data_IF_040771597385
#
_entry.id   IF_040771597385
#
_cell.length_a   1.000
_cell.length_b   1.000
_cell.length_c   1.000
_cell.angle_alpha   90.00
_cell.angle_beta   90.00
_cell.angle_gamma   90.00
#
_symmetry.space_group_name_H-M   'P 1'
#
loop_
_entity.id
_entity.type
_entity.pdbx_description
1 polymer ?
#
# COMPACT_ATOMS: atom_id res chain seq x y z
N UNK A 1 -28.16 -3.78 9.10
CA UNK A 1 -26.76 -3.93 8.71
C UNK A 1 -25.92 -2.79 8.56
N UNK A 2 -26.07 -1.43 8.35
CA UNK A 2 -25.29 -0.47 8.33
C UNK A 2 -24.54 0.08 9.99
N UNK A 3 -24.96 -0.23 11.46
CA UNK A 3 -24.51 -0.41 12.37
C UNK A 3 -23.02 -1.42 12.25
N UNK A 4 -23.13 -2.57 11.58
CA UNK A 4 -22.14 -3.76 11.99
C UNK A 4 -21.39 -3.44 10.63
N UNK A 5 -21.49 -3.30 9.74
CA UNK A 5 -20.50 -2.59 8.34
C UNK A 5 -20.25 -1.02 9.41
N UNK A 6 -20.23 -0.28 9.82
CA UNK A 6 -19.92 0.63 10.35
C UNK A 6 -18.65 0.24 11.46
N UNK A 7 -19.07 -0.44 12.71
CA UNK A 7 -18.66 -1.07 13.63
C UNK A 7 -17.23 -1.75 13.28
N UNK A 8 -17.32 -2.55 11.91
CA UNK A 8 -16.16 -3.77 11.29
C UNK A 8 -15.17 -2.42 10.71
N UNK A 9 -15.70 -1.17 10.09
CA UNK A 9 -14.84 -0.89 9.40
C UNK A 9 -14.09 0.20 10.59
N UNK A 10 -14.89 0.67 11.56
CA UNK A 10 -13.87 1.68 12.69
C UNK A 10 -12.58 0.55 13.16
N UNK A 11 -13.19 -0.92 13.48
CA UNK A 11 -12.16 -1.61 13.99
C UNK A 11 -10.78 -2.04 12.81
N UNK A 12 -11.29 -2.62 11.93
CA UNK A 12 -10.48 -2.84 10.56
C UNK A 12 -9.67 -1.67 10.38
N UNK A 13 -10.14 -0.05 10.57
CA UNK A 13 -9.31 0.96 10.30
C UNK A 13 -8.07 1.00 11.38
N UNK A 14 -8.84 0.88 13.01
CA UNK A 14 -7.70 0.67 14.00
C UNK A 14 -6.50 -0.15 13.99
N UNK A 15 -7.13 -1.62 14.09
CA UNK A 15 -6.12 -2.88 12.90
C UNK A 15 -5.38 -2.26 12.17
N UNK A 16 -5.65 -1.89 11.12
CA UNK A 16 -4.74 -1.61 9.60
C UNK A 16 -3.77 -0.29 10.29
N UNK A 17 -4.78 0.70 10.86
CA UNK A 17 -3.46 1.65 11.71
C UNK A 17 -2.24 1.19 12.05
N UNK A 18 -2.44 0.19 13.06
CA UNK A 18 -1.15 -0.41 14.00
C UNK A 18 -0.64 -1.08 12.77
N UNK A 19 -0.69 -1.96 12.15
CA UNK A 19 -0.35 -2.39 11.02
C UNK A 19 0.58 -1.54 10.09
N UNK A 20 0.36 -0.55 9.42
CA UNK A 20 1.19 0.71 9.29
C UNK A 20 2.44 1.52 9.84
N UNK A 21 1.70 1.53 11.18
CA UNK A 21 2.98 1.89 11.75
C UNK A 21 3.92 0.77 12.63
N UNK A 22 3.49 -0.29 12.42
CA UNK A 22 4.64 -1.43 12.89
C UNK A 22 6.25 -1.10 12.12
N UNK A 23 6.59 -0.76 11.14
CA UNK A 23 7.53 -0.30 10.42
C UNK A 23 8.65 0.67 11.38
N UNK A 24 7.42 1.57 11.81
CA UNK A 24 8.18 2.76 12.96
C UNK A 24 9.37 2.37 13.27
N UNK A 25 9.66 1.22 13.80
CA UNK A 25 10.90 0.82 14.63
C UNK A 25 12.00 0.78 13.66
N UNK A 26 11.87 0.51 12.82
CA UNK A 26 12.70 -0.38 11.38
C UNK A 26 12.86 1.23 10.92
N UNK A 27 12.04 2.26 10.55
CA UNK A 27 12.13 3.44 9.87
C UNK A 27 12.95 4.34 11.30
N UNK A 28 12.57 4.42 12.08
CA UNK A 28 13.42 4.71 13.62
C UNK A 28 15.42 4.70 13.39
N UNK A 29 15.26 3.51 13.26
CA UNK A 29 16.56 2.52 13.11
C UNK A 29 17.59 3.08 11.73
N UNK A 30 16.94 3.13 10.17
CA UNK A 30 17.41 4.25 9.80
C UNK A 30 18.00 5.09 10.09
N UNK A 31 16.70 6.40 10.35
CA UNK A 31 17.36 7.70 10.62
C UNK A 31 18.70 7.65 11.43
N UNK A 32 18.71 6.69 12.66
CA UNK A 32 19.67 7.17 13.45
C UNK A 32 20.92 6.38 13.11
N UNK A 33 20.81 5.61 12.31
CA UNK A 33 22.07 4.60 11.88
C UNK A 33 22.51 5.66 10.26
N UNK A 34 21.48 6.61 9.79
CA UNK A 34 21.75 6.90 8.69
C UNK A 34 21.83 6.34 7.45
N UNK A 35 21.41 4.58 7.70
CA UNK A 35 21.79 3.85 6.62
C UNK A 35 20.80 2.94 6.43
N UNK A 36 20.25 2.69 5.47
CA UNK A 36 19.42 1.39 5.52
C UNK A 36 19.76 0.10 5.59
N UNK A 37 20.91 0.13 6.35
CA UNK A 37 21.53 -0.86 6.30
C UNK A 37 21.11 -2.44 5.38
N UNK A 38 20.87 -3.61 5.56
CA UNK A 38 20.34 -4.66 4.84
C UNK A 38 18.45 -4.44 4.58
N UNK A 39 17.91 -3.47 5.32
CA UNK A 39 16.39 -3.29 4.63
C UNK A 39 16.26 -3.26 2.99
N UNK A 40 14.98 -3.66 3.00
CA UNK A 40 14.74 -3.63 1.14
C UNK A 40 13.37 -2.24 1.55
N UNK A 41 13.45 -1.48 0.45
CA UNK A 41 12.79 -0.50 0.12
C UNK A 41 11.44 -0.87 -0.62
N UNK A 42 11.39 -1.89 -0.92
CA UNK A 42 10.68 -2.14 -2.21
C UNK A 42 8.88 -2.87 -1.29
N UNK A 43 8.85 -3.27 -0.19
CA UNK A 43 7.62 -3.72 0.41
C UNK A 43 7.05 -1.99 0.84
N UNK A 44 7.41 -0.72 1.02
CA UNK A 44 7.00 0.27 0.91
C UNK A 44 6.17 0.82 -0.09
N UNK A 45 7.12 0.57 -1.06
CA UNK A 45 6.69 1.07 -2.45
C UNK A 45 5.19 0.16 -2.67
N UNK A 46 5.39 -1.24 -2.70
CA UNK A 46 3.98 -1.98 -3.50
C UNK A 46 2.95 -1.62 -2.52
N UNK A 47 3.53 -1.54 -0.93
CA UNK A 47 1.98 -1.14 -0.28
C UNK A 47 1.44 0.24 -0.41
N UNK A 48 2.58 1.20 -1.14
CA UNK A 48 1.97 2.46 -1.40
C UNK A 48 1.10 2.24 -2.40
N UNK A 49 1.35 1.49 -3.57
CA UNK A 49 0.67 1.39 -4.54
C UNK A 49 -0.85 0.30 -4.32
N UNK A 50 -0.84 -0.11 -3.81
CA UNK A 50 -2.14 -0.94 -3.36
C UNK A 50 -3.19 0.15 -2.57
N UNK A 51 -2.23 0.96 -1.35
CA UNK A 51 -3.21 1.49 -0.67
C UNK A 51 -3.92 2.53 -1.74
N UNK A 52 -3.11 3.53 -2.69
CA UNK A 52 -3.44 3.91 -3.52
C UNK A 52 -4.31 3.78 -4.18
N UNK A 53 -4.52 2.39 -5.04
CA UNK A 53 -5.62 1.60 -5.38
C UNK A 53 -6.82 1.20 -4.65
N UNK A 54 -7.16 1.00 -3.32
CA UNK A 54 -7.69 0.81 -2.31
C UNK A 54 -8.79 2.04 -2.24
N UNK A 55 -7.68 2.94 -2.02
CA UNK A 55 -8.17 4.29 -1.52
C UNK A 55 -9.19 5.23 -2.24
N UNK A 56 -8.63 4.88 -3.59
CA UNK A 56 -8.84 5.63 -5.25
C UNK A 56 -10.69 4.06 -5.37
N UNK A 57 -10.68 3.10 -5.10
CA UNK A 57 -11.76 2.30 -5.19
C UNK A 57 -13.01 2.69 -3.78
N UNK A 58 -12.32 3.07 -2.60
CA UNK A 58 -13.14 3.69 -1.46
C UNK A 58 -14.00 4.86 -1.66
N UNK A 59 -13.34 5.65 -2.82
CA UNK A 59 -13.68 6.97 -2.94
C UNK A 59 -15.03 6.79 -3.27
N UNK A 60 -15.97 7.78 -2.93
CA UNK A 60 -17.75 7.94 -3.03
C UNK A 60 -18.48 7.59 -4.78
N UNK A 61 -17.58 8.55 -5.34
CA UNK A 61 -17.44 8.37 -6.89
C UNK A 61 -17.63 7.15 -7.64
N UNK A 62 -16.29 6.51 -7.09
CA UNK A 62 -16.32 5.08 -7.07
C UNK A 62 -17.16 4.00 -6.84
N UNK A 63 -17.12 3.84 -5.55
CA UNK A 63 -17.83 2.76 -5.01
C UNK A 63 -18.49 3.58 -3.22
N UNK A 64 -20.26 3.60 -3.72
CA UNK A 64 -21.15 3.84 -2.94
C UNK A 64 -20.49 2.71 -1.40
N UNK A 65 -20.97 3.45 -0.51
CA UNK A 65 -21.21 3.14 1.05
C UNK A 65 -19.29 3.05 1.14
N UNK A 66 -18.10 2.79 0.80
CA UNK A 66 -16.98 2.08 1.10
C UNK A 66 -16.11 3.68 1.51
N UNK A 67 -16.53 4.22 2.09
CA UNK A 67 -15.51 5.57 2.07
C UNK A 67 -14.50 5.16 3.64
N UNK A 68 -14.74 4.40 4.61
CA UNK A 68 -13.77 4.20 5.27
C UNK A 68 -13.05 2.89 4.91
N UNK A 69 -12.94 2.17 3.32
CA UNK A 69 -11.74 2.10 3.25
C UNK A 69 -10.27 2.88 2.28
N UNK A 70 -11.55 3.93 1.94
CA UNK A 70 -10.67 5.06 1.48
C UNK A 70 -9.95 5.70 2.56
N UNK A 71 -10.22 6.19 3.65
CA UNK A 71 -9.86 6.76 4.58
C UNK A 71 -8.87 5.87 5.68
N UNK A 72 -8.67 4.45 5.58
CA UNK A 72 -7.53 3.49 6.00
C UNK A 72 -6.43 3.62 5.28
N UNK A 73 -6.69 3.77 3.84
CA UNK A 73 -5.77 3.21 2.74
C UNK A 73 -5.49 4.48 2.22
N UNK A 74 -6.11 5.90 2.20
CA UNK A 74 -5.24 7.17 2.26
C UNK A 74 -4.47 7.58 3.54
N UNK A 75 -4.83 7.16 4.44
CA UNK A 75 -3.68 7.55 5.66
C UNK A 75 -2.44 6.64 5.69
N UNK A 76 -2.68 5.35 5.13
CA UNK A 76 -1.87 3.87 4.67
C UNK A 76 -0.68 4.71 3.96
N UNK A 77 -1.24 5.01 2.96
CA UNK A 77 -0.22 6.06 1.49
C UNK A 77 0.30 6.97 1.98
N UNK A 78 -0.20 7.74 3.20
CA UNK A 78 0.84 9.08 3.48
C UNK A 78 1.97 8.41 4.42
N UNK A 79 1.20 7.59 5.20
CA UNK A 79 2.39 6.84 6.12
C UNK A 79 3.69 6.33 5.18
N UNK A 80 3.59 5.16 4.24
CA UNK A 80 4.22 5.32 3.19
C UNK A 80 4.99 6.04 2.35
N UNK A 81 4.31 6.70 1.71
CA UNK A 81 5.10 7.80 1.33
C UNK A 81 6.02 8.25 2.15
N UNK A 82 5.88 8.53 3.53
CA UNK A 82 7.01 8.83 4.76
C UNK A 82 7.97 8.20 4.69
N UNK A 83 7.88 6.15 4.46
CA UNK A 83 8.60 5.69 4.49
C UNK A 83 9.60 5.27 3.67
N UNK A 84 8.96 5.98 2.26
CA UNK A 84 9.76 5.67 0.93
C UNK A 84 10.42 6.72 0.97
N UNK A 85 10.14 8.13 1.19
CA UNK A 85 11.38 9.34 1.08
C UNK A 85 12.36 8.79 2.36
N UNK A 86 12.09 8.92 3.48
CA UNK A 86 12.91 8.24 4.09
C UNK A 86 14.25 7.01 3.80
N UNK A 87 13.61 6.43 3.25
CA UNK A 87 14.44 5.24 2.66
C UNK A 87 15.44 5.58 1.30
N UNK A 88 14.69 6.67 0.47
CA UNK A 88 15.32 7.18 -0.70
C UNK A 88 16.08 8.18 0.13
N UNK A 89 15.87 8.72 1.31
CA UNK A 89 17.16 10.15 1.65
C UNK A 89 18.27 8.79 2.54
N UNK A 90 18.26 7.81 2.76
CA UNK A 90 19.57 7.05 3.55
C UNK A 90 20.06 5.89 2.70
N UNK A 91 19.26 5.75 1.91
CA UNK A 91 19.30 4.28 0.61
C UNK A 91 21.06 4.48 0.08
N UNK A 92 21.81 3.54 -0.66
CA UNK A 92 22.80 3.44 -1.35
C UNK A 92 22.58 3.91 -2.37
N UNK A 93 23.29 4.34 -3.41
CA UNK A 93 23.31 4.62 -4.62
C UNK A 93 22.32 4.06 -5.45
N UNK A 94 22.86 3.04 -5.09
CA UNK A 94 22.26 1.93 -6.44
C UNK A 94 20.95 1.62 -6.26
N UNK A 95 20.28 1.42 -4.86
CA UNK A 95 19.49 1.06 -4.42
C UNK A 95 18.07 2.27 -4.15
N UNK A 96 19.24 2.96 -4.38
CA UNK A 96 18.09 4.46 -3.88
C UNK A 96 17.36 4.52 -5.37
N UNK A 97 18.26 4.61 -6.82
CA UNK A 97 18.06 4.68 -7.75
C UNK A 97 16.76 3.62 -8.13
N UNK A 98 17.19 2.18 -7.90
CA UNK A 98 16.00 0.79 -7.90
C UNK A 98 14.61 1.48 -7.24
N UNK A 99 14.74 2.44 -6.01
CA UNK A 99 13.24 2.31 -5.49
C UNK A 99 12.70 3.37 -6.04
N UNK A 100 13.49 4.47 -6.50
CA UNK A 100 13.32 5.77 -7.10
C UNK A 100 12.38 5.40 -7.89
N UNK A 101 13.18 4.44 -9.24
CA UNK A 101 12.65 4.20 -10.48
C UNK A 101 10.75 3.36 -10.11
N UNK A 102 11.28 2.46 -9.25
CA UNK A 102 9.89 1.29 -8.43
C UNK A 102 8.60 2.61 -8.13
N UNK A 103 8.95 3.57 -7.29
CA UNK A 103 8.17 4.31 -6.86
C UNK A 103 7.98 5.36 -7.88
N UNK A 104 8.26 5.73 -9.33
CA UNK A 104 8.04 6.47 -10.47
C UNK A 104 7.05 5.88 -11.44
N UNK A 105 7.49 4.43 -11.27
CA UNK A 105 6.38 2.99 -11.76
C UNK A 105 5.40 3.16 -11.26
N UNK A 106 4.97 3.38 -9.91
CA UNK A 106 3.54 3.00 -8.91
C UNK A 106 2.90 4.02 -9.18
N UNK A 107 3.47 5.04 -8.95
CA UNK A 107 2.86 6.44 -9.40
C UNK A 107 1.74 6.35 -10.96
N UNK A 108 2.71 6.12 -11.80
CA UNK A 108 2.78 5.98 -13.08
C UNK A 108 1.39 5.07 -13.44
N UNK A 109 1.39 3.87 -12.87
CA UNK A 109 0.25 2.53 -12.96
C UNK A 109 -0.79 3.82 -12.03
N UNK A 110 -0.95 3.58 -10.82
CA UNK A 110 -1.59 4.59 -10.24
C UNK A 110 -2.87 5.86 -10.78
N UNK A 111 -1.21 6.23 -11.92
CA UNK A 111 -2.41 7.72 -12.43
C UNK A 111 -2.98 7.45 -13.85
N UNK A 112 -2.50 6.28 -14.07
CA UNK A 112 -3.13 5.32 -15.52
C UNK A 112 -4.50 5.01 -15.32
N UNK A 113 -4.39 3.95 -14.14
CA UNK A 113 -5.56 3.44 -13.60
C UNK A 113 -6.54 4.47 -13.19
N UNK A 114 -6.27 5.54 -12.78
CA UNK A 114 -7.05 6.38 -12.23
C UNK A 114 -7.84 7.55 -13.75
N UNK A 115 -6.51 7.49 -14.00
CA UNK A 115 -7.35 8.52 -15.28
C UNK A 115 -8.35 7.52 -16.44
N UNK A 116 -8.13 6.00 -16.61
CA UNK A 116 -8.88 5.20 -17.28
C UNK A 116 -9.89 5.15 -16.76
N UNK A 117 -10.29 5.49 -15.46
CA UNK A 117 -11.26 5.24 -14.85
C UNK A 117 -12.51 6.13 -14.55
N UNK A 118 -11.90 7.29 -14.89
CA UNK A 118 -12.29 8.10 -14.91
C UNK A 118 -12.98 8.94 -16.60
N UNK A 119 -12.10 8.59 -17.75
CA UNK A 119 -12.25 9.05 -18.83
C UNK A 119 -13.00 7.71 -19.66
N UNK A 120 -12.60 6.39 -19.63
CA UNK A 120 -13.22 5.64 -20.12
C UNK A 120 -14.37 4.64 -19.67
N UNK A 121 -14.83 4.72 -18.18
CA UNK A 121 -15.90 4.33 -17.57
C UNK A 121 -16.53 5.20 -16.71
N UNK A 122 -17.66 4.73 -16.49
CA UNK A 122 -18.80 5.18 -15.68
C UNK A 122 -19.71 4.26 -14.92
N UNK A 123 -20.29 4.58 -13.65
CA UNK A 123 -21.01 3.66 -12.94
C UNK A 123 -20.85 2.54 -12.29
N UNK A 124 -21.34 1.46 -12.71
CA UNK A 124 -20.71 -0.12 -12.05
C UNK A 124 -19.74 -0.32 -12.86
N UNK A 125 -19.60 0.34 -14.05
CA UNK A 125 -17.85 -0.65 -15.00
C UNK A 125 -16.88 0.22 -13.85
N UNK A 126 -17.17 1.30 -13.76
CA UNK A 126 -16.00 2.31 -13.08
C UNK A 126 -15.72 1.52 -11.61
N UNK A 127 -17.04 1.17 -10.85
CA UNK A 127 -16.76 0.18 -10.03
C UNK A 127 -15.66 -1.00 -9.56
N UNK A 128 -16.41 -1.91 -10.64
CA UNK A 128 -15.69 -3.22 -11.34
C UNK A 128 -14.37 -2.76 -11.87
N UNK A 129 -13.73 -2.16 -12.35
CA UNK A 129 -12.55 -1.78 -12.99
C UNK A 129 -11.87 -1.71 -11.84
N UNK A 130 -12.21 -0.24 -11.00
CA UNK A 130 -11.23 -0.29 -9.62
C UNK A 130 -10.95 -1.44 -8.84
N UNK A 131 -12.27 -2.19 -8.71
CA UNK A 131 -12.26 -3.05 -7.73
C UNK A 131 -11.55 -4.25 -8.00
N UNK A 132 -11.08 -4.30 -9.10
CA UNK A 132 -10.15 -5.64 -10.06
C UNK A 132 -8.97 -5.29 -9.69
N UNK A 133 -8.67 -3.77 -10.27
CA UNK A 133 -7.30 -3.30 -9.92
C UNK A 133 -6.70 -3.58 -8.70
N UNK A 134 -7.24 -2.81 -7.39
CA UNK A 134 -7.26 -2.46 -6.29
C UNK A 134 -7.10 -4.61 -5.81
N UNK A 135 -7.62 -5.29 -6.13
CA UNK A 135 -8.22 -6.87 -5.43
C UNK A 135 -6.75 -8.00 -6.10
N UNK A 136 -6.21 -7.04 -7.03
CA UNK A 136 -5.26 -7.77 -8.02
C UNK A 136 -3.64 -7.51 -7.39
N UNK A 137 -3.77 -6.45 -6.98
CA UNK A 137 -2.69 -5.74 -6.27
C UNK A 137 -2.66 -6.37 -4.75
N UNK A 138 -3.82 -6.50 -4.12
CA UNK A 138 -4.07 -6.23 -2.94
C UNK A 138 -3.56 -8.35 -2.94
N UNK A 139 -3.59 -9.09 -3.57
CA UNK A 139 -3.39 -10.40 -4.01
C UNK A 139 -1.93 -11.16 -4.05
N UNK A 140 -0.81 -9.81 -4.66
CA UNK A 140 0.32 -9.91 -4.94
C UNK A 140 0.84 -9.67 -3.48
N UNK A 141 0.34 -8.57 -2.96
CA UNK A 141 1.33 -8.44 -1.21
C UNK A 141 1.30 -9.51 -0.62
N UNK A 142 0.04 -10.45 -0.41
CA UNK A 142 0.63 -11.99 0.45
C UNK A 142 1.68 -12.39 -0.20
N UNK A 143 2.60 -12.16 -1.33
CA UNK A 143 3.50 -12.96 -1.55
C UNK A 143 4.76 -12.86 -0.76
N UNK A 144 5.06 -11.58 -0.04
CA UNK A 144 5.94 -11.39 1.18
C UNK A 144 5.46 -12.36 2.25
N UNK A 145 4.64 -12.18 2.95
CA UNK A 145 4.53 -13.21 4.18
C UNK A 145 4.70 -14.85 3.83
N UNK A 146 3.95 -14.63 2.85
CA UNK A 146 3.88 -16.72 2.17
C UNK A 146 5.52 -17.03 2.32
N UNK A 147 6.50 -15.94 1.20
CA UNK A 147 8.55 -16.11 1.25
C UNK A 147 8.35 -16.33 2.74
N UNK A 148 7.82 -15.73 3.68
CA UNK A 148 8.83 -15.82 4.79
C UNK A 148 8.63 -16.97 5.72
N UNK A 149 6.98 -17.78 5.33
CA UNK A 149 6.32 -18.79 5.94
C UNK A 149 7.14 -20.07 5.21
N UNK A 150 7.17 -19.81 3.72
CA UNK A 150 8.41 -20.94 3.03
C UNK A 150 9.97 -21.58 3.61
N UNK A 151 10.41 -19.71 3.72
CA UNK A 151 11.71 -19.98 4.39
C UNK A 151 11.99 -20.12 5.62
N UNK A 152 10.88 -20.02 7.04
CA UNK A 152 10.91 -20.63 7.97
C UNK A 152 10.82 -22.17 7.94
N UNK A 153 9.78 -22.57 7.40
CA UNK A 153 9.57 -24.29 6.66
C UNK A 153 10.77 -24.74 6.76
N UNK A 154 12.09 -24.16 5.37
CA UNK A 154 12.89 -24.77 5.16
C UNK A 154 14.25 -24.30 6.27
N UNK A 155 13.93 -23.98 7.57
CA UNK A 155 14.92 -23.60 8.05
C UNK A 155 14.82 -24.68 9.23
N UNK A 156 13.22 -25.42 9.57
CA UNK A 156 13.41 -26.10 10.61
C UNK A 156 13.00 -27.74 10.33
N UNK A 157 13.04 -27.88 8.50
CA UNK A 157 14.05 -29.16 8.06
C UNK A 157 15.42 -29.38 8.02
#
# INVERSE_FOLDING_TARGET
>A
MDIAHFLFGVFGNATALFLFLAPTITFRRIVRRKSTEQFSGIPYVMTLLNCLLSAWYGLPFVSKNNILVSTINGTGSAIEIIYVLIFLLFAPKKEKAKIFGLFMLVLTVFAAVALVSLLAFHGNARKIFCGFAATIFSIIMYASPLSIMVSSLNLIN
#
